data_IF_140266937876
#
_entry.id   IF_140266937876
#
_cell.length_a   1.000
_cell.length_b   1.000
_cell.length_c   1.000
_cell.angle_alpha   90.00
_cell.angle_beta   90.00
_cell.angle_gamma   90.00
#
_symmetry.space_group_name_H-M   'P 1'
#
loop_
_entity.id
_entity.type
_entity.pdbx_description
1 polymer ?
#
# COMPACT_ATOMS: atom_id res chain seq x y z
N UNK A 1 19.24 -41.76 4.37
CA UNK A 1 17.92 -41.75 4.63
C UNK A 1 17.54 -43.08 4.50
N UNK A 2 16.73 -43.23 3.49
CA UNK A 2 15.91 -43.84 2.38
C UNK A 2 16.05 -44.97 2.35
N UNK A 3 17.47 -45.17 1.90
CA UNK A 3 18.45 -46.71 1.93
C UNK A 3 18.76 -47.28 3.25
N UNK A 4 18.69 -46.43 4.18
CA UNK A 4 18.84 -47.11 5.44
C UNK A 4 17.48 -47.49 6.50
N UNK A 5 16.39 -46.84 6.46
CA UNK A 5 14.89 -47.63 6.46
C UNK A 5 14.50 -48.63 5.57
N UNK A 6 14.77 -48.52 4.42
CA UNK A 6 14.63 -50.10 3.76
C UNK A 6 15.19 -51.11 4.16
N UNK A 7 16.90 -50.75 4.84
CA UNK A 7 17.42 -51.94 5.46
C UNK A 7 16.75 -52.05 7.05
N UNK A 8 16.28 -51.23 7.40
CA UNK A 8 15.50 -51.78 8.47
C UNK A 8 14.74 -52.13 9.06
N UNK A 9 13.43 -51.70 7.99
CA UNK A 9 12.21 -52.74 7.50
C UNK A 9 12.73 -54.24 6.98
N UNK A 10 13.92 -54.15 6.08
CA UNK A 10 14.41 -55.76 5.54
C UNK A 10 14.71 -56.61 6.58
N UNK A 11 15.37 -55.99 7.76
CA UNK A 11 15.78 -56.72 9.24
C UNK A 11 14.61 -57.33 9.71
N UNK A 12 13.32 -57.13 9.57
CA UNK A 12 12.54 -56.88 10.98
C UNK A 12 12.78 -56.06 12.19
N UNK A 13 12.77 -54.81 11.57
CA UNK A 13 13.12 -53.66 12.29
C UNK A 13 14.17 -53.69 13.29
N UNK A 14 15.51 -54.54 13.38
CA UNK A 14 16.73 -55.10 13.69
C UNK A 14 17.84 -53.76 13.43
N UNK A 15 17.64 -52.75 14.39
CA UNK A 15 18.47 -51.65 14.29
C UNK A 15 19.78 -52.35 14.54
N UNK A 16 20.11 -53.43 14.86
CA UNK A 16 21.71 -54.19 14.87
C UNK A 16 21.96 -54.77 13.71
N UNK A 17 21.18 -55.89 13.11
CA UNK A 17 21.16 -56.32 12.00
C UNK A 17 21.61 -55.45 10.77
N UNK A 18 20.53 -54.07 10.69
CA UNK A 18 20.43 -53.12 9.49
C UNK A 18 21.73 -52.87 9.38
N UNK A 19 22.53 -52.02 10.75
CA UNK A 19 23.91 -51.74 10.85
C UNK A 19 24.76 -52.47 10.29
N UNK A 20 24.82 -53.38 10.88
CA UNK A 20 25.67 -54.40 10.47
C UNK A 20 26.01 -54.78 8.79
N UNK A 21 24.75 -54.85 8.05
CA UNK A 21 24.36 -55.06 6.44
C UNK A 21 25.11 -53.73 5.82
N UNK A 22 24.84 -52.77 6.66
CA UNK A 22 24.98 -51.57 5.96
C UNK A 22 27.07 -51.13 6.46
N UNK A 23 27.20 -51.66 7.01
CA UNK A 23 28.54 -51.20 7.72
C UNK A 23 28.65 -49.83 7.77
N UNK A 24 27.63 -49.56 9.12
CA UNK A 24 27.39 -48.54 10.18
C UNK A 24 27.17 -49.00 11.40
N UNK A 25 27.93 -47.75 11.70
CA UNK A 25 28.08 -47.95 13.68
C UNK A 25 26.41 -47.54 14.07
N UNK A 26 25.89 -48.62 14.68
CA UNK A 26 25.00 -49.04 15.28
C UNK A 26 24.19 -47.82 15.60
N UNK A 27 24.77 -47.06 16.67
CA UNK A 27 24.37 -45.33 17.29
C UNK A 27 24.15 -44.92 16.08
N UNK A 28 24.59 -44.38 14.40
CA UNK A 28 24.41 -43.89 13.51
C UNK A 28 23.22 -44.25 12.97
N UNK A 29 22.98 -45.49 13.08
CA UNK A 29 21.30 -46.19 12.74
C UNK A 29 20.20 -45.75 13.90
N UNK A 30 20.48 -45.90 14.81
CA UNK A 30 19.62 -45.66 15.87
C UNK A 30 18.88 -44.12 15.92
N UNK A 31 20.02 -43.19 15.77
CA UNK A 31 20.09 -42.03 15.21
C UNK A 31 18.79 -41.98 13.62
N UNK A 32 19.62 -42.10 12.86
CA UNK A 32 18.76 -42.27 11.71
C UNK A 32 17.56 -42.72 11.49
N UNK A 33 17.00 -43.71 12.62
CA UNK A 33 15.24 -44.15 12.85
C UNK A 33 14.94 -43.05 13.90
N UNK A 34 15.83 -42.16 14.54
CA UNK A 34 14.83 -41.69 15.73
C UNK A 34 14.08 -39.99 14.74
N UNK A 35 15.17 -39.78 13.37
CA UNK A 35 15.01 -38.76 13.00
C UNK A 35 13.53 -39.12 11.86
N UNK A 36 13.93 -40.53 11.36
CA UNK A 36 12.56 -41.27 10.34
C UNK A 36 11.41 -40.80 11.04
N UNK A 37 11.46 -41.46 12.36
CA UNK A 37 10.22 -41.00 13.33
C UNK A 37 10.13 -39.69 13.38
N UNK A 38 10.51 -38.64 13.65
CA UNK A 38 10.19 -37.51 13.44
C UNK A 38 9.79 -37.00 12.34
N UNK A 39 10.15 -37.07 11.19
CA UNK A 39 9.90 -36.77 10.00
C UNK A 39 9.04 -37.23 9.22
N UNK A 40 8.00 -38.70 10.05
CA UNK A 40 7.01 -39.59 9.09
C UNK A 40 7.73 -40.30 7.95
N UNK A 41 8.47 -40.56 8.29
CA UNK A 41 9.02 -41.63 7.46
C UNK A 41 9.40 -42.78 7.82
N UNK A 42 7.97 -43.68 7.28
CA UNK A 42 7.81 -44.99 7.73
C UNK A 42 6.42 -44.67 8.85
N UNK A 43 5.74 -44.79 8.07
CA UNK A 43 3.88 -44.75 8.81
C UNK A 43 3.86 -46.38 9.63
N UNK A 44 3.61 -47.01 10.39
CA UNK A 44 3.05 -48.35 10.45
C UNK A 44 2.02 -48.42 9.69
N UNK A 45 1.71 -49.23 8.71
CA UNK A 45 0.55 -49.65 8.34
C UNK A 45 0.03 -51.17 8.75
N UNK A 46 0.43 -51.13 9.79
CA UNK A 46 0.33 -52.63 10.41
C UNK A 46 -0.02 -52.42 11.94
N UNK A 47 -1.37 -52.75 12.48
CA UNK A 47 -1.42 -53.16 14.22
C UNK A 47 -1.31 -54.30 14.22
N UNK A 48 -1.52 -55.01 15.53
CA UNK A 48 -2.04 -56.37 15.51
C UNK A 48 -2.98 -57.15 14.97
N UNK A 49 -4.14 -56.43 14.84
CA UNK A 49 -5.19 -57.19 13.49
C UNK A 49 -5.50 -56.45 12.49
N UNK A 50 -4.88 -55.41 11.93
CA UNK A 50 -5.61 -54.63 11.03
C UNK A 50 -3.97 -54.01 9.76
N UNK A 51 -4.23 -54.01 8.41
CA UNK A 51 -3.63 -53.42 7.45
C UNK A 51 -4.36 -52.21 7.05
N UNK A 52 -3.63 -50.96 7.06
CA UNK A 52 -3.90 -50.36 6.66
C UNK A 52 -3.39 -49.80 5.68
N UNK A 53 -4.46 -49.11 4.61
CA UNK A 53 -3.38 -48.75 3.03
C UNK A 53 -2.58 -47.57 2.99
N UNK A 54 -1.90 -47.10 1.99
CA UNK A 54 -1.05 -46.00 2.32
C UNK A 54 -1.79 -45.38 1.36
N UNK A 55 -2.46 -43.72 2.14
CA UNK A 55 -3.33 -42.93 1.73
C UNK A 55 -2.55 -41.72 0.74
N UNK A 56 -2.31 -42.25 -0.23
CA UNK A 56 -1.74 -40.45 -1.09
C UNK A 56 -2.02 -39.28 -0.07
N UNK A 57 -1.21 -38.64 0.32
CA UNK A 57 -1.34 -36.86 0.97
C UNK A 57 -1.36 -36.09 -0.34
N UNK A 58 -2.42 -35.46 -0.30
CA UNK A 58 -2.26 -34.08 -0.81
C UNK A 58 -1.33 -32.50 -0.35
N UNK A 59 -0.65 -32.73 0.70
CA UNK A 59 -0.13 -31.83 1.24
C UNK A 59 1.23 -32.53 0.59
N UNK A 60 2.07 -30.94 1.09
CA UNK A 60 3.48 -30.98 -0.25
C UNK A 60 4.33 -31.13 0.79
N UNK A 61 5.31 -31.77 0.76
CA UNK A 61 6.91 -32.43 2.16
C UNK A 61 7.29 -30.65 2.13
N UNK A 62 7.86 -30.38 3.35
CA UNK A 62 8.03 -29.38 3.94
C UNK A 62 9.30 -28.93 2.56
N UNK A 63 10.51 -29.92 2.17
CA UNK A 63 11.28 -29.84 0.78
C UNK A 63 10.11 -28.58 -0.59
N UNK A 64 9.01 -29.15 -0.36
CA UNK A 64 8.40 -28.67 -1.38
C UNK A 64 7.99 -27.00 -0.98
N UNK A 65 7.02 -27.04 0.24
CA UNK A 65 6.93 -25.93 0.47
C UNK A 65 7.94 -24.75 1.08
N UNK A 66 9.33 -25.03 0.86
CA UNK A 66 10.07 -24.62 0.85
C UNK A 66 10.89 -23.70 -0.29
N UNK A 67 10.66 -24.58 -1.45
CA UNK A 67 11.05 -24.41 -2.90
C UNK A 67 10.35 -23.63 -3.36
N UNK A 68 8.78 -23.73 -3.00
CA UNK A 68 7.51 -22.85 -3.44
C UNK A 68 7.93 -21.37 -2.11
N UNK A 69 8.44 -21.36 -1.12
CA UNK A 69 8.39 -20.23 -0.36
C UNK A 69 9.42 -19.26 -0.93
N UNK A 70 10.56 -19.91 -1.59
CA UNK A 70 11.79 -19.63 -2.11
C UNK A 70 11.64 -18.96 -3.62
N UNK A 71 10.93 -19.74 -4.46
CA UNK A 71 10.44 -19.26 -5.81
C UNK A 71 9.53 -17.82 -5.18
N UNK A 72 8.35 -17.59 -4.73
CA UNK A 72 7.78 -16.46 -4.50
C UNK A 72 8.13 -15.71 -4.01
N UNK A 73 9.71 -15.83 -2.70
CA UNK A 73 10.33 -14.96 -2.24
C UNK A 73 10.65 -13.76 -3.25
N UNK A 74 11.40 -14.84 -4.20
CA UNK A 74 11.87 -14.16 -5.22
C UNK A 74 11.37 -13.00 -6.12
N UNK A 75 9.69 -13.29 -6.56
CA UNK A 75 9.18 -12.46 -7.22
C UNK A 75 8.84 -11.65 -6.39
N UNK A 76 8.35 -11.53 -4.91
CA UNK A 76 8.07 -10.77 -4.14
C UNK A 76 9.24 -9.55 -4.00
N UNK A 77 10.35 -10.43 -3.62
CA UNK A 77 11.66 -9.15 -3.45
C UNK A 77 11.50 -8.22 -5.33
N UNK A 78 11.37 -8.75 -6.09
CA UNK A 78 11.51 -8.26 -7.76
C UNK A 78 10.54 -7.43 -7.91
N UNK A 79 9.45 -7.74 -7.13
CA UNK A 79 8.37 -7.00 -7.30
C UNK A 79 8.23 -5.57 -6.37
N UNK A 80 8.79 -6.13 -5.23
CA UNK A 80 9.00 -4.53 -3.91
C UNK A 80 10.12 -3.47 -5.01
N UNK A 81 10.88 -4.24 -5.48
CA UNK A 81 12.25 -3.18 -5.71
C UNK A 81 11.92 -2.19 -7.03
N UNK A 82 11.53 -3.06 -8.00
CA UNK A 82 10.51 -2.30 -8.87
C UNK A 82 9.87 -1.31 -8.72
N UNK A 83 8.82 -1.47 -7.73
CA UNK A 83 7.85 -0.44 -7.12
C UNK A 83 8.49 0.82 -6.45
N UNK A 84 10.11 0.00 -6.24
CA UNK A 84 10.56 1.73 -4.99
C UNK A 84 10.76 2.67 -6.59
N UNK A 85 10.69 3.96 -6.18
CA UNK A 85 10.98 5.03 -7.41
C UNK A 85 10.59 4.65 -8.61
N UNK A 86 9.60 3.91 -9.17
CA UNK A 86 8.63 3.54 -10.25
C UNK A 86 7.93 5.12 -10.85
N UNK A 87 8.86 4.61 -11.88
CA UNK A 87 8.55 5.89 -12.99
C UNK A 87 7.27 6.27 -13.55
N UNK A 88 6.70 7.04 -13.48
CA UNK A 88 5.70 7.67 -14.40
C UNK A 88 5.80 8.90 -15.14
N UNK A 89 5.59 8.27 -16.18
CA UNK A 89 6.35 8.83 -17.89
C UNK A 89 5.38 10.10 -18.07
N UNK A 90 5.36 11.08 -18.48
CA UNK A 90 4.38 12.38 -18.80
C UNK A 90 4.93 12.03 -20.26
N UNK A 91 3.69 12.60 -21.43
CA UNK A 91 4.09 12.37 -22.77
C UNK A 91 4.24 13.45 -23.27
N UNK A 92 4.37 14.89 -22.46
CA UNK A 92 4.83 15.86 -22.60
C UNK A 92 5.70 17.36 -21.70
N UNK A 93 6.40 18.01 -22.03
CA UNK A 93 7.29 18.89 -21.23
C UNK A 93 5.95 20.05 -20.64
N UNK A 94 4.74 19.85 -20.78
CA UNK A 94 4.00 21.06 -20.48
C UNK A 94 3.42 21.01 -18.66
N UNK A 95 3.73 21.56 -18.00
CA UNK A 95 2.83 21.77 -16.78
C UNK A 95 2.26 21.18 -16.38
N UNK A 96 2.19 20.05 -15.48
CA UNK A 96 1.25 18.97 -14.82
C UNK A 96 0.68 19.60 -13.50
N UNK A 97 -0.57 19.20 -12.82
CA UNK A 97 -1.12 19.75 -11.40
C UNK A 97 -1.74 18.05 -11.07
N UNK A 98 -0.52 17.73 -9.46
CA UNK A 98 -0.47 16.59 -8.62
C UNK A 98 -1.73 16.47 -7.83
N UNK A 99 -2.94 16.42 -7.74
CA UNK A 99 -3.97 16.41 -6.67
C UNK A 99 -3.56 15.31 -5.83
N UNK A 100 -3.30 16.10 -4.78
CA UNK A 100 -3.06 14.18 -3.63
C UNK A 100 -4.54 14.89 -2.76
N UNK A 101 -5.84 13.78 -3.21
CA UNK A 101 -6.60 13.80 -2.43
C UNK A 101 -6.72 12.87 -1.16
N UNK A 102 -7.14 13.74 -0.23
CA UNK A 102 -7.42 13.48 1.28
C UNK A 102 -8.35 12.08 1.42
N UNK A 103 -8.57 12.14 2.62
CA UNK A 103 -8.97 10.53 3.17
C UNK A 103 -10.96 11.27 2.70
N UNK A 104 -11.40 10.62 1.27
CA UNK A 104 -12.37 10.29 1.39
C UNK A 104 -13.29 10.01 2.59
N UNK A 105 -13.70 9.06 2.74
CA UNK A 105 -14.64 9.00 3.30
C UNK A 105 -16.30 8.35 3.04
N UNK A 106 -16.56 7.71 1.25
CA UNK A 106 -17.47 8.22 0.62
C UNK A 106 -18.82 7.87 0.65
N UNK A 107 -18.59 7.11 1.91
CA UNK A 107 -20.00 6.08 2.64
C UNK A 107 -20.12 6.40 4.15
N UNK A 108 -19.90 7.50 4.50
CA UNK A 108 -19.82 8.80 5.58
C UNK A 108 -20.88 9.49 5.07
N UNK A 109 -21.85 9.25 6.57
CA UNK A 109 -23.00 10.61 6.14
C UNK A 109 -21.92 11.89 6.63
N UNK A 110 -20.80 12.06 7.34
CA UNK A 110 -20.19 13.54 7.17
C UNK A 110 -19.09 13.57 5.67
N UNK A 111 -19.48 13.24 4.41
CA UNK A 111 -18.22 12.89 3.52
C UNK A 111 -18.93 14.32 3.00
N UNK A 112 -18.52 15.12 2.64
CA UNK A 112 -18.89 16.59 1.68
C UNK A 112 -19.09 16.08 0.31
N UNK A 113 -19.69 15.36 -0.16
CA UNK A 113 -19.95 15.41 -1.30
C UNK A 113 -20.19 16.12 -2.41
N UNK A 114 -21.08 17.46 -1.54
CA UNK A 114 -20.64 18.56 -2.99
C UNK A 114 -19.52 18.93 -2.93
N UNK A 115 -18.64 19.58 -1.95
CA UNK A 115 -17.21 19.55 -2.07
C UNK A 115 -16.76 18.42 -3.20
N UNK A 116 -16.60 17.27 -2.68
CA UNK A 116 -15.86 16.17 -3.79
C UNK A 116 -16.68 16.16 -4.92
N UNK A 117 -17.80 16.63 -5.37
CA UNK A 117 -18.33 16.44 -7.11
C UNK A 117 -17.50 17.55 -7.36
N UNK A 118 -17.31 18.59 -7.12
CA UNK A 118 -17.12 19.96 -7.65
C UNK A 118 -15.74 19.28 -7.92
N UNK A 119 -14.73 19.19 -6.80
CA UNK A 119 -13.63 18.40 -7.33
C UNK A 119 -13.01 17.06 -8.21
N UNK A 120 -14.08 16.43 -8.63
CA UNK A 120 -14.04 15.52 -8.98
C UNK A 120 -14.35 16.20 -10.99
N UNK A 121 -15.35 16.96 -11.14
CA UNK A 121 -15.29 17.79 -12.20
C UNK A 121 -13.92 18.70 -12.70
N UNK A 122 -13.24 19.47 -11.50
CA UNK A 122 -12.17 20.00 -12.01
C UNK A 122 -10.73 19.00 -12.23
N UNK A 123 -10.95 17.52 -11.86
CA UNK A 123 -10.18 16.95 -12.01
C UNK A 123 -10.17 16.26 -13.56
N UNK A 124 -11.43 15.96 -13.44
CA UNK A 124 -12.02 15.49 -15.20
C UNK A 124 -12.01 16.76 -15.94
N UNK A 125 -11.82 18.06 -15.93
CA UNK A 125 -11.91 18.68 -16.76
C UNK A 125 -10.25 19.66 -17.31
N UNK A 126 -9.96 20.01 -16.31
CA UNK A 126 -8.74 20.40 -16.16
C UNK A 126 -7.51 19.99 -16.70
N UNK A 127 -6.96 20.29 -18.29
CA UNK A 127 -6.20 19.44 -18.62
C UNK A 127 -4.35 19.41 -18.28
N UNK A 128 -4.07 18.20 -17.83
CA UNK A 128 -2.93 18.12 -17.81
C UNK A 128 -3.27 17.79 -16.06
N UNK A 129 -3.96 18.02 -15.39
CA UNK A 129 -4.67 18.12 -13.80
C UNK A 129 -4.60 16.19 -13.75
N UNK A 130 -3.55 15.76 -12.65
CA UNK A 130 -3.56 13.91 -12.45
C UNK A 130 -3.98 14.21 -10.74
N UNK A 131 -4.54 12.87 -10.03
CA UNK A 131 -4.92 12.77 -8.69
C UNK A 131 -4.15 11.54 -8.80
N UNK A 132 -3.55 11.60 -6.81
CA UNK A 132 -3.42 10.63 -6.47
C UNK A 132 -4.21 10.32 -5.26
N UNK A 133 -4.88 9.03 -4.97
CA UNK A 133 -5.54 9.07 -3.67
C UNK A 133 -4.80 8.63 -2.52
N UNK A 134 -4.70 9.02 -1.52
CA UNK A 134 -4.07 8.89 -0.13
C UNK A 134 -4.55 8.46 1.04
N UNK A 135 -5.45 7.21 0.60
CA UNK A 135 -6.31 6.18 1.03
C UNK A 135 -7.79 6.67 1.83
N UNK A 136 -8.30 5.46 2.71
CA UNK A 136 -9.59 6.41 3.57
C UNK A 136 -10.39 6.51 2.54
N UNK A 137 -10.82 5.81 1.64
CA UNK A 137 -11.58 5.79 0.66
C UNK A 137 -12.93 5.51 0.87
N UNK A 138 -13.24 4.46 1.64
CA UNK A 138 -14.21 4.02 2.60
C UNK A 138 -14.05 3.65 4.26
N UNK A 139 -15.19 4.06 4.81
CA UNK A 139 -14.94 3.41 6.41
C UNK A 139 -15.10 2.35 6.81
N UNK A 140 -15.12 1.29 6.11
CA UNK A 140 -15.17 0.19 5.94
C UNK A 140 -15.42 -0.46 7.67
N UNK A 141 -15.62 -0.39 8.08
CA UNK A 141 -16.56 -0.12 9.82
C UNK A 141 -15.79 -1.80 10.37
N UNK A 142 -15.25 -2.00 10.79
CA UNK A 142 -14.65 -2.62 11.75
C UNK A 142 -14.93 -2.90 13.36
N UNK A 143 -14.59 -4.20 14.68
CA UNK A 143 -14.39 -3.94 15.70
C UNK A 143 -15.47 -3.44 16.58
N UNK A 144 -14.84 -2.50 16.91
CA UNK A 144 -15.58 -1.70 18.11
C UNK A 144 -16.23 -0.31 17.18
N UNK A 145 -16.29 0.24 16.25
CA UNK A 145 -16.18 0.97 15.49
C UNK A 145 -17.69 0.79 14.21
N UNK A 146 -17.62 -0.60 14.04
CA UNK A 146 -19.39 -1.38 13.75
C UNK A 146 -20.03 -0.65 14.31
N UNK A 147 -20.18 0.01 15.58
CA UNK A 147 -21.40 0.28 16.43
C UNK A 147 -21.80 1.50 15.37
N UNK A 148 -21.31 2.42 14.53
CA UNK A 148 -21.10 3.78 14.24
C UNK A 148 -21.71 3.52 13.26
N UNK A 149 -21.79 2.18 12.22
CA UNK A 149 -21.85 1.31 11.10
C UNK A 149 -23.76 1.90 11.43
N UNK A 150 -24.48 1.62 12.53
CA UNK A 150 -25.81 2.25 12.69
C UNK A 150 -26.46 3.79 12.48
N UNK A 151 -25.74 4.17 12.18
CA UNK A 151 -25.97 5.70 11.93
C UNK A 151 -25.53 6.27 11.12
N UNK A 152 -25.51 4.96 9.93
CA UNK A 152 -25.03 5.53 8.76
C UNK A 152 -26.12 5.61 7.64
N UNK A 153 -26.37 5.84 6.43
CA UNK A 153 -27.60 6.07 5.72
C UNK A 153 -27.00 4.88 4.24
N UNK A 154 -25.70 4.94 4.34
CA UNK A 154 -25.10 4.28 3.21
C UNK A 154 -24.83 2.44 3.76
N UNK A 155 -25.00 1.44 2.85
CA UNK A 155 -24.78 0.28 2.72
C UNK A 155 -23.56 0.20 1.95
N UNK A 156 -23.17 -0.76 3.00
CA UNK A 156 -21.86 -1.61 2.41
C UNK A 156 -22.00 -1.49 0.79
N UNK A 157 -22.90 -2.62 0.08
CA UNK A 157 -23.19 -2.39 -1.06
C UNK A 157 -23.24 -0.65 -2.03
N UNK A 158 -23.92 0.05 -1.20
CA UNK A 158 -23.78 1.60 -1.90
C UNK A 158 -22.55 2.18 -1.86
N UNK A 159 -21.94 1.66 -0.46
CA UNK A 159 -20.15 2.19 -0.67
C UNK A 159 -19.10 1.45 -1.68
N UNK A 160 -19.36 0.46 -1.52
CA UNK A 160 -18.74 -0.45 -2.73
C UNK A 160 -18.95 0.23 -4.20
N UNK A 161 -20.29 1.04 -4.27
CA UNK A 161 -20.33 1.21 -5.84
C UNK A 161 -20.13 2.42 -6.16
N UNK A 162 -19.73 3.57 -4.90
CA UNK A 162 -19.37 4.35 -4.74
C UNK A 162 -17.80 4.64 -5.08
N UNK A 163 -16.89 3.69 -4.60
CA UNK A 163 -15.41 3.32 -4.47
C UNK A 163 -14.99 2.75 -5.99
N UNK A 164 -16.17 1.84 -6.75
CA UNK A 164 -16.16 1.58 -8.30
C UNK A 164 -15.92 3.17 -9.37
N UNK A 165 -16.98 3.48 -8.29
CA UNK A 165 -17.15 5.15 -9.16
C UNK A 165 -15.89 5.90 -9.34
N UNK A 166 -15.63 6.16 -8.32
CA UNK A 166 -14.19 7.46 -8.08
C UNK A 166 -13.22 6.33 -8.43
N UNK A 167 -12.86 5.28 -8.24
CA UNK A 167 -11.32 4.82 -8.32
C UNK A 167 -11.70 4.32 -10.51
N UNK A 168 -12.55 4.29 -11.31
CA UNK A 168 -12.89 3.87 -12.12
C UNK A 168 -13.65 4.48 -12.76
N UNK A 169 -14.98 4.40 -12.69
CA UNK A 169 -15.66 4.75 -13.90
C UNK A 169 -16.22 6.38 -13.84
N UNK A 170 -15.20 7.29 -12.93
CA UNK A 170 -15.19 8.83 -12.93
C UNK A 170 -14.08 8.99 -13.99
N UNK A 171 -13.69 9.90 -14.91
CA UNK A 171 -12.70 10.07 -15.84
C UNK A 171 -11.32 11.12 -14.77
N UNK A 172 -11.19 11.07 -13.75
CA UNK A 172 -9.97 10.95 -12.88
C UNK A 172 -8.96 10.40 -13.47
N UNK A 173 -7.47 11.04 -13.88
CA UNK A 173 -6.56 10.94 -14.30
C UNK A 173 -5.58 10.23 -13.30
N UNK A 174 -5.96 9.38 -12.68
CA UNK A 174 -4.91 9.01 -11.77
C UNK A 174 -3.61 8.25 -11.69
N UNK A 175 -3.05 8.69 -11.25
CA UNK A 175 -1.15 8.25 -10.92
C UNK A 175 -1.17 7.00 -10.16
N UNK A 176 -1.52 6.64 -8.90
CA UNK A 176 -1.45 5.90 -7.90
C UNK A 176 -2.80 6.21 -7.09
N UNK A 177 -3.54 4.99 -6.29
CA UNK A 177 -4.02 4.88 -4.99
C UNK A 177 -3.13 4.22 -3.76
N UNK A 178 -2.96 5.56 -2.75
CA UNK A 178 -2.60 4.56 -1.60
C UNK A 178 -3.97 3.53 -0.96
N UNK A 179 -3.70 2.77 -0.40
CA UNK A 179 -4.86 2.07 1.08
C UNK A 179 -4.24 3.02 1.98
N UNK A 180 -5.48 3.45 2.73
CA UNK A 180 -5.58 3.91 4.26
C UNK A 180 -5.27 2.69 5.32
N UNK A 181 -5.86 3.48 6.08
CA UNK A 181 -5.98 1.86 7.51
C UNK A 181 -7.19 1.38 7.60
N UNK A 182 -8.20 2.30 7.44
CA UNK A 182 -9.77 1.96 6.82
C UNK A 182 -9.68 0.79 5.80
N UNK A 183 -9.04 1.02 4.55
CA UNK A 183 -9.12 0.21 3.72
C UNK A 183 -8.11 -1.38 3.54
N UNK A 184 -7.86 -0.80 4.64
CA UNK A 184 -6.50 -2.22 4.81
C UNK A 184 -7.46 -3.26 5.90
N UNK A 185 -8.70 -3.02 5.84
CA UNK A 185 -9.68 -3.67 7.16
C UNK A 185 -10.50 -4.42 6.27
N UNK A 186 -10.15 -5.93 6.47
CA UNK A 186 -11.30 -7.11 5.95
C UNK A 186 -10.65 -7.48 4.56
N UNK A 187 -11.69 -7.52 3.56
CA UNK A 187 -11.07 -7.99 2.23
C UNK A 187 -11.01 -6.18 1.59
N UNK A 188 -10.95 -4.80 2.24
CA UNK A 188 -10.92 -3.79 1.90
C UNK A 188 -9.63 -3.75 0.40
N UNK A 189 -8.27 -4.09 0.60
CA UNK A 189 -7.25 -4.31 -0.44
C UNK A 189 -7.85 -5.03 -1.59
N UNK A 190 -8.59 -6.14 -1.38
CA UNK A 190 -8.74 -6.74 -2.44
C UNK A 190 -10.05 -6.14 -3.57
N UNK A 191 -10.76 -5.71 -2.80
CA UNK A 191 -11.97 -5.23 -3.51
C UNK A 191 -11.67 -3.90 -3.52
N UNK A 192 -10.35 -2.59 -3.34
CA UNK A 192 -9.68 -1.60 -4.26
C UNK A 192 -9.12 -2.06 -5.47
N UNK A 193 -8.54 -2.84 -5.01
CA UNK A 193 -7.41 -3.34 -6.13
C UNK A 193 -8.14 -3.78 -6.87
N UNK A 194 -9.30 -4.65 -6.80
CA UNK A 194 -10.18 -5.10 -8.27
C UNK A 194 -11.29 -3.91 -8.53
N UNK A 195 -11.69 -3.05 -7.96
CA UNK A 195 -12.04 -1.75 -8.48
C UNK A 195 -11.41 -0.73 -9.45
N UNK A 196 -10.18 -0.67 -8.60
CA UNK A 196 -9.21 0.07 -9.66
C UNK A 196 -9.16 -0.10 -10.53
N UNK A 197 -8.80 1.09 -11.90
CA UNK A 197 -8.00 0.80 -13.09
C UNK A 197 -6.74 0.18 -13.05
N UNK A 198 -6.68 -1.01 -14.04
CA UNK A 198 -5.88 -1.98 -13.82
C UNK A 198 -4.18 -1.50 -14.30
N UNK A 199 -4.23 -0.09 -14.70
CA UNK A 199 -2.67 0.54 -15.30
C UNK A 199 -1.87 1.25 -13.95
N UNK A 200 -3.65 1.93 -12.67
CA UNK A 200 -3.15 2.38 -11.44
C UNK A 200 -2.62 1.51 -10.98
N UNK A 201 -1.22 1.81 -9.85
CA UNK A 201 -0.81 0.96 -9.02
C UNK A 201 -1.88 1.69 -7.94
N UNK A 202 -1.77 0.63 -6.97
CA UNK A 202 -2.66 0.38 -5.83
C UNK A 202 -1.80 -0.23 -4.84
N UNK A 203 -1.03 0.74 -4.24
CA UNK A 203 0.35 0.76 -3.06
C UNK A 203 -0.70 0.63 -1.43
N UNK A 204 -0.04 -0.34 -1.18
CA UNK A 204 -0.13 -0.72 0.42
C UNK A 204 0.31 0.45 1.53
N UNK A 205 -0.35 1.29 1.73
CA UNK A 205 -0.08 2.46 2.86
C UNK A 205 1.20 3.52 2.11
N UNK A 206 1.99 3.03 1.44
CA UNK A 206 2.70 4.76 0.54
C UNK A 206 3.61 3.78 -0.14
N UNK A 207 4.03 5.02 -1.27
CA UNK A 207 4.56 4.87 -2.97
C UNK A 207 5.13 5.76 -2.79
N UNK A 208 6.58 5.67 -3.48
CA UNK A 208 7.76 6.36 -3.84
C UNK A 208 7.38 5.96 -5.36
N UNK A 209 7.10 6.88 -6.43
CA UNK A 209 7.49 7.56 -7.67
C UNK A 209 8.54 8.32 -8.09
N UNK A 210 8.73 8.21 -9.41
CA UNK A 210 9.21 9.77 -9.97
C UNK A 210 8.23 10.15 -10.99
N UNK A 211 7.75 11.29 -11.36
CA UNK A 211 7.41 11.70 -12.32
C UNK A 211 8.16 12.41 -13.63
N UNK A 212 8.77 11.75 -14.71
CA UNK A 212 9.57 12.05 -15.23
C UNK A 212 9.49 12.15 -16.46
N UNK A 213 9.72 13.52 -17.11
CA UNK A 213 9.01 14.41 -18.32
C UNK A 213 10.59 13.98 -19.59
N UNK A 214 9.94 14.30 -20.46
CA UNK A 214 10.30 14.30 -21.59
C UNK A 214 11.88 14.79 -21.92
N UNK A 215 11.89 16.11 -21.15
CA UNK A 215 13.23 16.44 -21.29
C UNK A 215 14.21 16.29 -20.30
N UNK A 216 14.02 15.20 -19.76
CA UNK A 216 14.55 14.18 -18.53
C UNK A 216 14.41 15.21 -17.11
N UNK A 217 13.86 15.71 -17.19
CA UNK A 217 13.61 16.31 -15.76
C UNK A 217 12.37 15.36 -14.89
N UNK A 218 12.71 15.33 -13.68
CA UNK A 218 12.28 14.34 -12.71
C UNK A 218 12.08 14.95 -11.23
N UNK A 219 10.47 14.71 -10.93
CA UNK A 219 10.26 14.77 -9.26
C UNK A 219 9.77 13.99 -8.79
N UNK A 220 10.45 13.68 -7.65
CA UNK A 220 10.09 12.07 -7.01
C UNK A 220 9.16 12.74 -5.58
N UNK A 221 7.91 11.82 -5.62
CA UNK A 221 6.83 11.86 -4.64
C UNK A 221 7.07 10.62 -3.88
N UNK A 222 7.43 11.08 -2.61
CA UNK A 222 6.88 10.16 -1.63
C UNK A 222 5.25 10.78 -0.91
N UNK A 223 4.78 9.43 -1.01
CA UNK A 223 3.28 9.80 -1.05
C UNK A 223 2.83 8.96 0.24
N UNK A 224 2.14 9.15 1.24
CA UNK A 224 2.37 7.63 2.14
C UNK A 224 0.73 7.98 2.78
N UNK A 225 -0.09 7.38 3.46
CA UNK A 225 -1.29 7.82 4.31
C UNK A 225 -1.20 8.67 5.57
N UNK A 226 0.13 8.14 6.37
CA UNK A 226 0.63 8.85 7.13
C UNK A 226 2.31 8.60 6.95
N UNK A 227 2.96 9.70 7.73
CA UNK A 227 4.33 9.30 8.33
C UNK A 227 4.42 9.33 9.62
N UNK A 228 5.44 8.24 9.98
CA UNK A 228 5.79 8.04 11.36
C UNK A 228 6.56 9.60 11.99
N UNK A 229 5.49 9.67 13.21
CA UNK A 229 5.95 10.95 13.59
C UNK A 229 4.98 11.98 14.23
N UNK A 230 4.62 12.04 15.35
CA UNK A 230 3.75 13.35 16.28
C UNK A 230 4.65 14.13 16.67
N UNK A 231 3.15 15.31 16.72
CA UNK A 231 3.45 16.09 17.17
C UNK A 231 2.15 16.71 17.87
N UNK A 232 1.91 17.58 18.92
CA UNK A 232 0.46 18.41 18.93
C UNK A 232 0.82 19.91 18.35
N UNK A 233 2.05 20.00 18.11
CA UNK A 233 1.75 21.54 17.40
C UNK A 233 2.27 21.88 16.25
N UNK A 234 2.82 20.56 15.32
CA UNK A 234 3.31 20.65 13.98
C UNK A 234 2.66 19.59 13.43
N UNK A 235 1.35 19.83 12.79
CA UNK A 235 1.08 18.72 11.92
C UNK A 235 1.14 18.03 10.94
N UNK A 236 2.44 18.55 10.19
CA UNK A 236 3.47 18.33 9.39
C UNK A 236 4.66 17.33 9.98
N UNK A 237 5.00 17.17 11.37
CA UNK A 237 6.03 16.49 11.58
C UNK A 237 6.69 15.11 11.36
N UNK A 238 5.94 14.22 11.02
CA UNK A 238 6.06 13.13 10.21
C UNK A 238 6.70 12.97 8.82
N UNK A 239 6.00 14.08 7.80
CA UNK A 239 6.31 14.33 6.94
C UNK A 239 7.73 14.97 6.89
N UNK A 240 8.06 16.70 7.53
CA UNK A 240 9.44 16.67 8.21
C UNK A 240 10.17 15.83 8.43
N UNK A 241 10.24 14.71 9.46
CA UNK A 241 10.93 14.35 9.49
C UNK A 241 11.06 13.23 8.86
N UNK A 242 10.61 12.79 7.13
CA UNK A 242 10.77 12.07 6.63
C UNK A 242 11.75 12.61 5.52
N UNK A 243 11.58 13.99 5.31
CA UNK A 243 11.94 14.83 4.39
C UNK A 243 13.75 15.12 5.25
N UNK A 244 14.14 15.07 6.20
CA UNK A 244 15.16 15.00 6.62
C UNK A 244 15.97 13.80 6.89
N UNK A 245 15.22 12.78 7.04
CA UNK A 245 15.99 11.19 7.44
C UNK A 245 15.61 10.04 6.37
N UNK A 246 14.83 9.74 5.88
CA UNK A 246 14.33 9.33 4.78
C UNK A 246 14.97 9.41 3.36
N UNK A 247 14.93 8.76 2.11
CA UNK A 247 15.23 8.94 0.78
C UNK A 247 14.80 9.85 0.32
N UNK A 248 15.79 10.78 -0.21
CA UNK A 248 15.04 12.30 -1.01
C UNK A 248 14.05 12.34 -2.19
N UNK A 249 13.35 13.28 -1.56
CA UNK A 249 12.13 13.60 -2.43
C UNK A 249 11.82 14.56 -2.42
N UNK A 250 11.44 15.74 -3.38
CA UNK A 250 10.61 16.47 -4.03
C UNK A 250 9.08 17.08 -3.41
N UNK A 251 8.64 16.18 -2.94
CA UNK A 251 7.02 15.85 -2.41
C UNK A 251 7.01 14.93 -1.37
N UNK A 252 6.49 15.58 -0.46
CA UNK A 252 5.97 14.67 0.60
C UNK A 252 5.28 14.57 1.31
N UNK A 253 3.87 13.60 0.77
CA UNK A 253 2.08 14.00 0.95
C UNK A 253 1.84 12.84 1.78
N UNK A 254 0.74 13.45 2.43
CA UNK A 254 0.14 12.56 3.49
C UNK A 254 -0.97 13.07 3.72
N UNK A 255 -1.90 12.01 4.29
CA UNK A 255 -3.73 12.20 4.84
C UNK A 255 -4.05 12.01 6.50
N UNK A 256 -4.47 11.19 6.36
CA UNK A 256 -5.10 10.45 7.58
C UNK A 256 -5.63 11.04 9.03
N UNK A 257 -5.43 12.29 9.23
CA UNK A 257 -5.15 13.01 10.63
C UNK A 257 -6.45 13.94 10.14
N UNK A 258 -6.79 14.03 9.24
CA UNK A 258 -8.13 14.98 8.91
C UNK A 258 -8.11 16.48 9.04
N UNK A 259 -6.70 16.98 8.75
CA UNK A 259 -6.10 17.83 9.16
C UNK A 259 -5.76 18.59 7.58
N UNK A 260 -5.67 19.84 7.40
CA UNK A 260 -4.03 20.18 6.15
C UNK A 260 -3.04 20.86 6.84
N UNK A 261 -2.37 21.14 6.17
CA UNK A 261 -0.95 22.00 6.26
C UNK A 261 0.09 21.88 5.07
N UNK A 262 0.50 22.89 4.43
CA UNK A 262 1.40 23.12 3.76
C UNK A 262 2.43 23.39 3.95
N UNK A 263 4.01 23.03 3.35
CA UNK A 263 4.70 23.74 3.91
C UNK A 263 5.86 23.50 2.91
N UNK A 264 7.26 24.66 3.02
CA UNK A 264 8.38 24.27 1.82
C UNK A 264 9.45 24.93 2.78
N UNK A 265 10.53 23.69 2.08
CA UNK A 265 11.88 24.04 2.92
C UNK A 265 13.16 23.33 2.08
N UNK A 266 14.08 24.31 2.79
CA UNK A 266 15.50 23.31 2.32
C UNK A 266 16.34 22.58 3.34
N UNK A 267 16.75 21.78 2.67
CA UNK A 267 17.34 20.83 3.63
C UNK A 267 19.02 21.40 3.26
N UNK A 268 19.36 22.00 4.24
CA UNK A 268 20.37 22.56 3.91
C UNK A 268 22.16 21.80 4.10
N UNK A 269 21.42 20.39 4.79
CA UNK A 269 22.25 19.80 5.22
C UNK A 269 23.17 18.67 4.26
N UNK A 270 21.55 18.49 3.10
CA UNK A 270 21.47 17.25 2.12
C UNK A 270 21.12 18.17 0.79
N UNK A 271 21.44 19.28 0.66
CA UNK A 271 21.15 20.16 -0.40
C UNK A 271 20.04 19.74 -1.72
N UNK A 272 19.00 20.29 -1.08
CA UNK A 272 17.46 20.05 -1.46
C UNK A 272 16.93 20.60 -0.91
N UNK A 273 15.72 21.27 -2.13
CA UNK A 273 14.26 21.87 -1.84
C UNK A 273 13.10 20.65 -1.36
N UNK A 274 12.39 20.88 -0.47
CA UNK A 274 11.00 19.45 -0.44
C UNK A 274 10.23 20.57 0.02
N UNK A 275 8.71 19.50 -0.80
CA UNK A 275 7.28 20.55 -0.11
C UNK A 275 7.19 19.02 0.58
N UNK A 276 6.50 19.53 2.26
CA UNK A 276 5.18 18.94 2.90
C UNK A 276 3.95 19.03 2.55
N UNK A 277 2.93 18.35 2.15
CA UNK A 277 1.89 18.45 2.08
C UNK A 277 1.08 17.29 2.92
N UNK A 278 0.31 17.85 3.87
CA UNK A 278 -1.26 16.81 4.47
C UNK A 278 -2.59 17.43 3.63
N UNK A 279 -3.14 16.61 3.42
CA UNK A 279 -4.28 16.79 2.89
C UNK A 279 -5.35 16.22 3.85
N UNK A 280 -6.72 17.28 4.18
CA UNK A 280 -7.63 16.96 5.17
C UNK A 280 -8.30 15.73 4.58
N UNK A 281 -8.73 15.55 3.87
CA UNK A 281 -9.90 14.62 3.07
C UNK A 281 -11.34 15.18 2.83
N UNK A 282 -12.39 14.69 3.34
CA UNK A 282 -13.44 14.84 2.59
C UNK A 282 -14.29 14.71 3.45
N UNK A 283 -13.75 14.04 4.80
CA UNK A 283 -15.28 13.54 6.45
C UNK A 283 -15.03 15.20 6.74
N UNK A 284 -16.36 16.00 6.85
CA UNK A 284 -16.12 17.13 7.40
C UNK A 284 -17.23 17.07 8.93
N UNK A 285 -18.13 16.20 8.71
CA UNK A 285 -18.62 16.15 9.85
C UNK A 285 -18.35 14.84 10.52
N UNK A 286 -17.82 15.07 11.51
CA UNK A 286 -17.28 13.32 12.38
C UNK A 286 -17.70 13.74 13.92
N UNK A 287 -18.66 13.02 14.38
CA UNK A 287 -19.00 13.19 16.21
C UNK A 287 -18.00 12.67 16.55
N UNK A 288 -17.31 11.55 16.20
CA UNK A 288 -16.63 10.83 17.29
C UNK A 288 -14.81 11.55 17.27
N UNK A 289 -14.80 12.85 16.05
CA UNK A 289 -13.74 13.14 16.13
C UNK A 289 -13.82 14.70 17.12
N UNK A 290 -14.89 15.25 17.42
CA UNK A 290 -15.34 16.11 17.97
C UNK A 290 -15.70 15.78 19.49
N UNK A 291 -16.11 13.95 20.03
CA UNK A 291 -15.73 13.18 21.43
C UNK A 291 -14.12 13.54 21.88
N UNK A 292 -13.17 13.09 20.79
CA UNK A 292 -11.94 13.19 21.40
C UNK A 292 -11.41 14.51 21.01
N UNK A 293 -12.18 15.63 20.62
CA UNK A 293 -11.67 16.85 21.30
C UNK A 293 -10.31 17.74 20.12
N UNK A 294 -10.36 16.85 18.61
CA UNK A 294 -10.03 17.41 17.86
C UNK A 294 -11.09 18.62 17.29
N UNK A 295 -9.72 19.37 16.41
CA UNK A 295 -10.55 20.43 16.03
C UNK A 295 -10.84 20.70 14.44
N UNK A 296 -12.07 21.01 14.43
CA UNK A 296 -12.33 20.68 12.64
C UNK A 296 -11.85 22.25 12.05
N UNK A 297 -11.06 21.55 10.57
CA UNK A 297 -10.99 22.84 9.64
C UNK A 297 -11.60 22.48 8.41
N UNK A 298 -11.92 23.74 7.82
CA UNK A 298 -12.83 24.01 6.58
C UNK A 298 -12.26 23.91 5.05
N UNK A 299 -10.96 23.91 5.27
CA UNK A 299 -10.16 23.80 3.75
C UNK A 299 -9.48 23.06 3.32
N UNK A 300 -8.33 22.82 2.56
CA UNK A 300 -7.17 21.55 2.30
C UNK A 300 -7.89 20.27 2.04
N UNK A 301 -9.04 19.88 1.89
CA UNK A 301 -9.51 18.74 1.79
C UNK A 301 -8.67 17.91 1.00
N UNK A 302 -8.16 18.24 -0.15
CA UNK A 302 -7.01 18.16 -1.45
C UNK A 302 -5.92 18.96 -1.06
N UNK A 303 -4.74 19.00 -1.50
CA UNK A 303 -3.54 20.09 -1.59
C UNK A 303 -3.07 19.51 -3.12
N UNK A 304 -2.78 20.22 -3.93
CA UNK A 304 -2.19 20.23 -5.30
C UNK A 304 -0.77 20.58 -5.72
N UNK A 305 -0.09 20.18 -6.37
CA UNK A 305 1.10 20.63 -6.20
C UNK A 305 1.36 20.94 -7.68
N UNK A 306 1.48 22.05 -7.83
CA UNK A 306 1.56 22.11 -9.72
C UNK A 306 2.95 22.26 -10.24
N UNK A 307 3.76 21.74 -11.28
CA UNK A 307 4.70 21.22 -11.48
C UNK A 307 5.04 21.33 -12.79
N UNK A 308 6.08 22.32 -12.99
CA UNK A 308 6.56 23.19 -14.36
C UNK A 308 8.17 23.17 -14.48
N UNK A 309 8.15 21.49 -15.69
CA UNK A 309 9.27 20.76 -15.69
C UNK A 309 10.30 21.71 -16.90
N UNK A 310 10.32 22.86 -17.37
CA UNK A 310 10.45 24.44 -17.99
C UNK A 310 11.34 25.05 -17.08
N UNK A 311 11.37 25.19 -15.69
CA UNK A 311 11.66 26.09 -14.81
C UNK A 311 12.55 25.22 -13.30
N UNK A 312 13.66 26.10 -13.01
CA UNK A 312 14.59 25.37 -11.93
C UNK A 312 14.35 25.94 -10.52
N UNK A 313 14.57 25.54 -9.47
CA UNK A 313 14.52 26.28 -8.42
C UNK A 313 13.67 26.14 -7.63
N UNK A 314 12.94 26.58 -6.56
CA UNK A 314 11.70 26.47 -5.87
C UNK A 314 10.49 27.08 -6.76
N UNK A 315 10.52 27.81 -7.63
CA UNK A 315 9.38 28.13 -8.74
C UNK A 315 9.13 26.62 -9.65
N UNK A 316 9.48 25.64 -9.60
CA UNK A 316 9.65 24.62 -10.49
C UNK A 316 8.16 23.88 -9.80
N UNK A 317 7.89 23.48 -7.94
CA UNK A 317 6.83 23.16 -7.66
C UNK A 317 5.90 24.36 -6.81
N UNK A 318 4.78 24.03 -7.19
CA UNK A 318 4.00 24.88 -6.00
C UNK A 318 2.65 24.30 -5.96
N UNK A 319 2.84 24.40 -4.26
CA UNK A 319 1.36 23.77 -3.97
C UNK A 319 0.34 24.55 -3.54
N UNK A 320 -0.86 24.25 -3.65
CA UNK A 320 -2.08 24.88 -3.68
C UNK A 320 -3.10 24.30 -2.59
N UNK A 321 -3.44 24.61 -1.65
CA UNK A 321 -4.39 24.10 -0.85
C UNK A 321 -5.96 23.84 -1.09
N UNK A 322 -6.40 24.92 -2.03
CA UNK A 322 -7.61 25.41 -3.20
C UNK A 322 -7.42 24.43 -4.41
N UNK A 323 -8.09 23.66 -4.89
CA UNK A 323 -7.91 22.81 -5.91
C UNK A 323 -8.25 23.42 -7.41
N UNK A 324 -9.36 24.53 -6.99
CA UNK A 324 -9.49 25.50 -8.13
C UNK A 324 -8.71 26.97 -8.32
N UNK A 325 -7.79 27.25 -7.45
CA UNK A 325 -7.07 28.01 -7.29
C UNK A 325 -6.09 27.59 -8.71
N UNK A 326 -5.29 25.92 -8.21
CA UNK A 326 -4.65 25.03 -8.76
C UNK A 326 -4.92 24.78 -9.99
N UNK A 327 -5.64 24.59 -10.38
CA UNK A 327 -6.56 23.97 -12.13
C UNK A 327 -6.45 25.64 -12.82
N UNK A 328 -6.72 27.07 -12.32
CA UNK A 328 -6.50 28.04 -12.93
C UNK A 328 -5.16 28.28 -12.93
N UNK A 329 -3.95 28.66 -11.83
CA UNK A 329 -2.86 28.45 -12.53
C UNK A 329 -2.21 27.57 -12.96
N UNK A 330 -2.62 25.81 -12.74
CA UNK A 330 -1.93 25.39 -14.15
C UNK A 330 -2.43 25.54 -15.50
N UNK A 331 -3.86 25.93 -15.80
CA UNK A 331 -4.47 26.44 -17.51
C UNK A 331 -2.84 27.35 -17.44
N UNK A 332 -3.32 28.63 -16.75
CA UNK A 332 -2.25 29.43 -17.05
C UNK A 332 -0.68 29.21 -17.63
N UNK A 333 0.03 28.45 -17.02
CA UNK A 333 1.28 28.21 -16.96
C UNK A 333 1.25 26.80 -18.26
N UNK A 334 0.29 26.45 -18.49
CA UNK A 334 -0.09 25.58 -19.76
C UNK A 334 0.03 26.26 -21.44
N UNK A 335 -0.85 27.57 -20.76
CA UNK A 335 -0.80 27.77 -21.79
C UNK A 335 0.33 29.39 -22.98
N UNK A 336 1.11 29.37 -21.57
CA UNK A 336 2.25 30.02 -21.74
C UNK A 336 3.70 29.20 -22.07
N UNK A 337 3.47 27.87 -22.04
CA UNK A 337 4.43 26.63 -22.07
C UNK A 337 4.43 25.91 -23.45
#
# INVERSE_FOLDING_TARGET
MRKRMAAYDANGKNADAAARELGIAHGTMQHTIKVAKQRGIGVDVETEDLIFPELPSSELSAEELIEQAAVRFERHRDARDARRWMEIKVKSNKPIGVCFMGDPHIDNNGCNWPLLRRDIKLLEDTPGLFAVNIGDLTDNWVGRLVRLYADQEMSKKQAWKLAKYLLRDCKIRWLCHLLGNHDAWNDGPYLIKANAQPMVPVEDWQSRFQIVFPNGKRVKVHAAHDFPGNSIWNPQHGPQKAAMLLEQADIFACGHKHTWAVNEGENAQRDFVYWLIRARGYKAIDSYADQLGYGSQKFGASITAVIDPAVEGPRRIRCFPDLEEAAEFLTWKRERA
#
